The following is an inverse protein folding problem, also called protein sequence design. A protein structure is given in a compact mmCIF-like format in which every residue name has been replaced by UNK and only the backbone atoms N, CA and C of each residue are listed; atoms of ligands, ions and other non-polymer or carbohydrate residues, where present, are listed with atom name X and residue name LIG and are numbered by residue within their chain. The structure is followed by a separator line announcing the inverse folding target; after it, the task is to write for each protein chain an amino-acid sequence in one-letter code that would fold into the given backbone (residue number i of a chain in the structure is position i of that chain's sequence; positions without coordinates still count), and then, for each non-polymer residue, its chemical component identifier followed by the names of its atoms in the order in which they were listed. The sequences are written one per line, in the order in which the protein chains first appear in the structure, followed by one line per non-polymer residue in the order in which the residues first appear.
data_IF_477550240975
#
_entry.id   IF_477550240975
#
_cell.length_a   1.000
_cell.length_b   1.000
_cell.length_c   1.000
_cell.angle_alpha   90.00
_cell.angle_beta   90.00
_cell.angle_gamma   90.00
#
_symmetry.space_group_name_H-M   'P 1'
#
loop_
_entity.id
_entity.type
_entity.pdbx_description
1 polymer ?
#
# COMPACT_ATOMS: atom_id res chain seq x y z
N UNK A 1 -12.02 56.37 -4.19
CA UNK A 1 -13.13 55.83 -3.83
C UNK A 1 -13.65 54.82 -2.52
N UNK A 2 -14.57 54.88 -1.98
CA UNK A 2 -14.49 53.93 -1.35
C UNK A 2 -15.66 53.06 -1.57
N UNK A 3 -14.93 51.62 -0.75
CA UNK A 3 -16.01 50.34 -1.04
C UNK A 3 -17.54 50.43 -0.67
N UNK A 4 -18.93 49.90 -1.66
CA UNK A 4 -20.15 50.54 -1.10
C UNK A 4 -20.20 49.54 0.10
N UNK A 5 -21.43 49.02 0.60
CA UNK A 5 -22.02 48.53 1.54
C UNK A 5 -22.12 46.94 0.74
N UNK A 6 -22.18 46.86 0.00
CA UNK A 6 -22.97 46.03 -0.89
C UNK A 6 -21.38 44.93 -0.80
N UNK A 7 -20.66 46.01 -1.50
CA UNK A 7 -18.93 45.41 -2.34
C UNK A 7 -18.18 44.77 -0.79
N UNK A 8 -18.77 45.73 -0.09
CA UNK A 8 -17.66 44.78 1.89
C UNK A 8 -18.16 43.55 1.84
N UNK A 9 -19.88 43.56 1.96
CA UNK A 9 -20.36 42.40 2.06
C UNK A 9 -20.40 41.22 1.42
N UNK A 10 -20.01 41.30 0.18
CA UNK A 10 -19.13 40.10 -0.29
C UNK A 10 -18.22 39.54 -0.68
N UNK A 11 -17.06 41.11 -0.03
CA UNK A 11 -15.81 40.42 0.29
C UNK A 11 -15.89 39.57 1.56
N UNK A 12 -16.68 40.04 2.05
CA UNK A 12 -16.42 39.09 3.91
C UNK A 12 -17.21 38.05 3.40
N UNK A 13 -18.30 37.70 2.59
CA UNK A 13 -18.62 36.31 2.48
C UNK A 13 -17.63 35.49 1.50
N UNK A 14 -16.69 35.75 0.68
CA UNK A 14 -15.72 35.78 0.08
C UNK A 14 -14.43 35.23 1.13
N UNK A 15 -14.40 35.79 1.85
CA UNK A 15 -12.95 35.33 2.91
C UNK A 15 -13.81 34.93 4.21
N UNK A 16 -14.87 34.53 4.09
CA UNK A 16 -15.72 33.34 5.10
C UNK A 16 -15.56 32.16 4.53
N UNK A 17 -15.61 31.91 3.18
CA UNK A 17 -15.62 30.70 2.74
C UNK A 17 -14.40 30.59 2.11
N UNK A 18 -13.14 31.58 1.55
CA UNK A 18 -12.14 30.81 1.78
C UNK A 18 -11.46 30.67 3.14
N UNK A 19 -11.65 30.77 4.03
CA UNK A 19 -11.12 30.52 5.62
C UNK A 19 -11.64 28.99 6.14
N UNK A 20 -13.24 28.46 4.77
CA UNK A 20 -13.63 27.29 5.56
C UNK A 20 -13.33 25.93 4.53
N UNK A 21 -12.61 26.65 3.20
CA UNK A 21 -12.14 26.08 2.26
C UNK A 21 -10.90 24.78 2.92
N UNK A 22 -9.57 25.38 3.69
CA UNK A 22 -8.74 24.27 4.35
C UNK A 22 -9.33 23.35 5.39
N UNK A 23 -10.34 23.50 6.26
CA UNK A 23 -10.97 22.68 7.25
C UNK A 23 -11.37 21.87 5.98
N UNK A 24 -12.11 22.04 5.22
CA UNK A 24 -12.74 20.56 4.41
C UNK A 24 -11.54 19.77 3.41
N UNK A 25 -10.22 20.66 3.19
CA UNK A 25 -9.62 19.94 2.78
C UNK A 25 -8.65 19.09 3.66
N UNK A 26 -8.40 19.32 4.90
CA UNK A 26 -8.02 18.40 6.10
C UNK A 26 -8.56 17.81 6.39
N UNK A 27 -10.15 17.41 6.31
CA UNK A 27 -10.86 17.05 6.28
C UNK A 27 -10.68 15.82 5.50
N UNK A 28 -11.32 16.22 4.24
CA UNK A 28 -10.48 15.21 3.27
C UNK A 28 -9.22 14.53 3.11
N UNK A 29 -7.97 14.53 3.53
CA UNK A 29 -6.84 14.70 3.86
C UNK A 29 -7.04 13.55 4.65
N UNK A 30 -7.37 13.74 6.31
CA UNK A 30 -7.85 13.03 7.21
C UNK A 30 -8.48 11.81 6.81
N UNK A 31 -9.26 11.84 6.07
CA UNK A 31 -10.50 11.03 5.85
C UNK A 31 -9.42 10.00 4.77
N UNK A 32 -9.26 10.42 3.71
CA UNK A 32 -9.03 9.53 2.55
C UNK A 32 -7.35 9.28 2.79
N UNK A 33 -6.47 10.15 3.69
CA UNK A 33 -5.03 10.00 4.02
C UNK A 33 -4.92 8.21 4.49
N UNK A 34 -5.98 8.35 5.23
CA UNK A 34 -5.75 6.97 5.99
C UNK A 34 -5.83 5.51 4.96
N UNK A 35 -6.90 5.80 3.87
CA UNK A 35 -7.18 4.65 3.23
C UNK A 35 -6.47 4.53 2.04
N UNK A 36 -5.91 5.75 2.28
CA UNK A 36 -4.59 5.96 0.85
C UNK A 36 -3.80 4.93 1.23
N UNK A 37 -3.12 5.31 2.74
CA UNK A 37 -1.88 4.62 3.22
C UNK A 37 -2.16 3.13 3.68
N UNK A 38 -3.67 2.49 4.06
CA UNK A 38 -3.56 1.47 3.53
C UNK A 38 -3.61 0.56 2.39
N UNK A 39 -4.19 0.62 1.46
CA UNK A 39 -4.10 0.82 0.11
C UNK A 39 -2.43 0.62 -0.44
N UNK A 40 -2.30 1.33 -0.21
CA UNK A 40 -0.37 1.54 -0.45
C UNK A 40 0.27 -0.04 0.35
N UNK A 41 0.22 0.49 1.58
CA UNK A 41 1.01 -0.83 2.15
C UNK A 41 0.16 -2.33 2.12
N UNK A 42 -0.96 -2.61 1.65
CA UNK A 42 -1.50 -3.47 0.89
C UNK A 42 -1.29 -3.96 -0.67
N UNK A 43 -0.14 -3.23 -1.07
CA UNK A 43 -0.06 -2.89 -2.65
C UNK A 43 1.32 -3.01 -2.52
N UNK A 44 2.10 -2.63 -1.53
CA UNK A 44 3.82 -3.12 -0.79
C UNK A 44 3.91 -4.41 -0.73
N UNK A 45 2.65 -5.16 0.40
CA UNK A 45 2.98 -6.41 0.64
C UNK A 45 2.22 -7.02 -0.41
N UNK A 46 1.30 -6.66 -1.28
CA UNK A 46 1.25 -7.82 -2.78
C UNK A 46 2.21 -7.49 -3.74
N UNK A 47 3.00 -6.43 -3.90
CA UNK A 47 4.51 -6.88 -4.64
C UNK A 47 5.45 -7.63 -4.13
N UNK A 48 5.37 -7.83 -2.39
CA UNK A 48 6.46 -8.44 -1.80
C UNK A 48 6.10 -10.44 -2.17
N UNK A 49 4.52 -10.70 -1.82
CA UNK A 49 4.23 -11.92 -2.49
C UNK A 49 4.06 -12.18 -3.86
N UNK A 50 4.40 -11.30 -4.86
CA UNK A 50 4.37 -11.44 -6.45
C UNK A 50 6.33 -12.32 -6.36
N UNK A 51 6.87 -11.02 -6.06
CA UNK A 51 8.23 -11.25 -5.76
C UNK A 51 8.75 -13.03 -5.44
N UNK A 52 8.07 -13.31 -4.12
CA UNK A 52 8.12 -14.12 -3.58
C UNK A 52 8.20 -15.30 -4.49
N UNK A 53 6.38 -15.57 -5.17
CA UNK A 53 6.15 -16.36 -5.90
C UNK A 53 6.87 -16.74 -7.16
N UNK A 54 7.51 -15.40 -7.85
CA UNK A 54 8.60 -15.52 -8.64
C UNK A 54 9.68 -16.52 -8.54
N UNK A 55 10.17 -15.76 -6.84
CA UNK A 55 11.68 -16.81 -7.04
C UNK A 55 11.23 -18.26 -6.61
N UNK A 56 10.17 -18.68 -6.47
CA UNK A 56 9.48 -19.94 -5.93
C UNK A 56 9.53 -20.77 -7.23
N UNK A 57 8.96 -19.92 -8.25
CA UNK A 57 8.93 -20.32 -9.68
C UNK A 57 10.30 -20.73 -10.48
N UNK A 58 11.02 -19.78 -9.94
CA UNK A 58 12.69 -19.91 -10.54
C UNK A 58 13.71 -21.78 -9.41
N UNK A 59 13.17 -21.24 -8.00
CA UNK A 59 13.45 -22.48 -7.52
C UNK A 59 13.12 -23.58 -8.22
N UNK A 60 11.71 -24.46 -8.16
CA UNK A 60 11.07 -25.47 -8.68
C UNK A 60 11.82 -25.48 -10.18
N UNK A 61 12.01 -24.48 -10.85
CA UNK A 61 12.76 -24.93 -12.71
C UNK A 61 14.33 -26.05 -12.04
N UNK A 62 15.12 -24.72 -11.09
CA UNK A 62 16.06 -25.20 -10.52
C UNK A 62 15.86 -26.81 -9.78
N UNK A 63 15.16 -26.90 -9.51
CA UNK A 63 15.06 -28.21 -8.52
C UNK A 63 14.76 -29.39 -9.70
N UNK A 64 14.10 -29.31 -10.77
CA UNK A 64 13.73 -29.87 -11.93
C UNK A 64 14.85 -30.26 -12.59
N UNK A 65 15.81 -29.20 -13.13
CA UNK A 65 17.04 -29.08 -13.41
C UNK A 65 18.46 -30.23 -12.48
N UNK A 66 17.50 -30.01 -11.36
CA UNK A 66 19.10 -30.61 -10.09
C UNK A 66 19.64 -31.87 -10.98
N UNK A 67 20.65 -32.32 -11.03
CA UNK A 67 21.40 -33.79 -11.47
C UNK A 67 21.78 -34.61 -10.01
N UNK A 68 21.63 -33.80 -9.01
CA UNK A 68 22.58 -34.76 -7.87
C UNK A 68 21.75 -34.09 -6.51
N UNK A 69 21.51 -35.46 -5.47
CA UNK A 69 20.35 -35.20 -4.19
C UNK A 69 20.66 -33.79 -3.46
N UNK A 70 22.07 -33.34 -3.34
CA UNK A 70 22.57 -32.18 -2.77
C UNK A 70 22.13 -31.25 -2.73
N UNK A 71 22.16 -30.64 -3.57
CA UNK A 71 21.76 -29.35 -4.58
C UNK A 71 20.07 -29.75 -4.55
N UNK A 72 19.28 -30.85 -4.92
CA UNK A 72 17.96 -30.93 -4.91
C UNK A 72 17.17 -30.50 -3.28
N UNK A 73 18.19 -30.80 -2.05
CA UNK A 73 17.89 -31.02 -1.05
C UNK A 73 17.49 -29.46 -0.61
N UNK A 74 19.06 -29.02 -1.19
CA UNK A 74 19.22 -27.68 -1.06
C UNK A 74 18.22 -26.83 -1.46
N UNK A 75 17.82 -26.53 -2.21
CA UNK A 75 17.02 -25.79 -3.62
C UNK A 75 15.41 -26.51 -2.54
N UNK A 76 15.28 -27.13 -2.37
CA UNK A 76 13.65 -27.89 -2.05
C UNK A 76 13.49 -26.91 0.11
N UNK A 77 15.08 -26.93 0.53
CA UNK A 77 15.17 -26.08 1.86
C UNK A 77 14.80 -24.49 1.71
N UNK A 78 15.27 -24.34 0.36
CA UNK A 78 15.06 -22.83 0.50
C UNK A 78 13.35 -22.24 0.13
N UNK A 79 13.08 -23.22 -0.95
CA UNK A 79 11.78 -23.80 -1.06
C UNK A 79 10.97 -23.73 -0.22
N UNK A 80 10.92 -24.41 0.88
CA UNK A 80 10.55 -24.41 1.65
C UNK A 80 10.22 -22.93 2.89
N UNK A 81 11.55 -22.13 3.02
CA UNK A 81 11.75 -20.72 3.70
C UNK A 81 10.56 -20.16 2.60
N UNK A 82 11.03 -20.18 1.36
CA UNK A 82 10.17 -18.97 0.48
C UNK A 82 8.17 -19.59 1.07
N UNK A 83 8.22 -20.46 0.97
CA UNK A 83 6.54 -20.51 1.27
C UNK A 83 6.21 -20.61 2.78
N UNK A 84 7.12 -20.74 3.79
CA UNK A 84 6.57 -20.63 5.32
C UNK A 84 6.57 -18.50 5.15
N UNK A 85 7.64 -17.82 4.61
CA UNK A 85 7.45 -16.61 4.56
C UNK A 85 6.19 -15.88 4.00
N UNK A 86 6.36 -16.57 2.62
CA UNK A 86 4.60 -16.16 2.27
C UNK A 86 3.30 -16.08 3.03
N UNK A 87 3.08 -17.40 3.19
CA UNK A 87 2.24 -17.84 4.53
C UNK A 87 2.33 -16.96 5.92
N UNK A 88 3.45 -16.62 6.22
CA UNK A 88 3.39 -15.58 7.27
C UNK A 88 2.79 -14.32 6.72
N UNK A 89 3.08 -13.57 5.86
CA UNK A 89 2.53 -12.80 5.33
C UNK A 89 1.46 -12.53 5.06
N UNK A 90 0.82 -13.51 3.96
CA UNK A 90 -0.42 -13.53 3.32
C UNK A 90 -1.38 -13.67 4.87
N UNK A 91 -0.87 -14.36 6.15
CA UNK A 91 -2.16 -14.19 7.06
C UNK A 91 -1.90 -13.06 7.84
N UNK A 92 -0.74 -12.21 7.92
CA UNK A 92 -0.79 -10.93 8.66
C UNK A 92 -2.24 -9.95 7.83
N UNK A 93 -2.27 -10.18 6.56
CA UNK A 93 -3.50 -9.77 6.12
C UNK A 93 -4.61 -10.34 6.13
N UNK A 94 -5.10 -11.31 6.89
CA UNK A 94 -6.08 -11.68 6.66
C UNK A 94 -6.33 -11.77 9.02
N UNK A 95 -5.72 -11.06 9.50
CA UNK A 95 -5.87 -11.13 10.99
C UNK A 95 -6.85 -10.08 11.52
N UNK A 96 -6.52 -8.81 10.55
CA UNK A 96 -7.68 -7.74 10.85
C UNK A 96 -8.89 -7.49 9.98
N UNK A 97 -9.32 -8.58 8.96
CA UNK A 97 -10.75 -8.62 8.98
C UNK A 97 -11.70 -9.77 9.80
#
# INVERSE_FOLDING_TARGET
MALTKAQIAEIDKLIGKNKKAPDIMQTMIKDHGAEIREVTEYLKENKTLQAMLKTASHQVKKLEAAGDAATRSAIAADLQKIIKSSIKIARSNNSDA
#
